data_IF_477076379198
#
_entry.id   IF_477076379198
#
_cell.length_a   1.000
_cell.length_b   1.000
_cell.length_c   1.000
_cell.angle_alpha   90.00
_cell.angle_beta   90.00
_cell.angle_gamma   90.00
#
_symmetry.space_group_name_H-M   'P 1'
#
loop_
_entity.id
_entity.type
_entity.pdbx_description
1 polymer ?
#
# COMPACT_ATOMS: atom_id res chain seq x y z
N UNK A 1 16.08 -5.90 -10.40
CA UNK A 1 15.78 -4.96 -11.23
C UNK A 1 14.39 -5.66 -11.29
N UNK A 2 13.36 -4.53 -11.44
CA UNK A 2 11.91 -4.25 -11.57
C UNK A 2 11.17 -5.31 -12.73
N UNK A 3 10.22 -5.88 -12.42
CA UNK A 3 9.68 -6.61 -13.42
C UNK A 3 8.40 -5.68 -13.82
N UNK A 4 9.13 -5.22 -15.20
CA UNK A 4 7.96 -4.25 -15.77
C UNK A 4 6.97 -4.97 -16.38
N UNK A 5 6.30 -6.48 -16.16
CA UNK A 5 5.15 -6.67 -16.31
C UNK A 5 4.43 -6.72 -14.89
N UNK A 6 5.03 -6.47 -14.18
CA UNK A 6 3.91 -6.44 -12.51
C UNK A 6 3.67 -5.38 -12.61
N UNK A 7 4.73 -4.02 -13.29
CA UNK A 7 3.90 -2.63 -13.26
C UNK A 7 3.33 -2.21 -13.80
N UNK A 8 3.33 -2.74 -15.45
CA UNK A 8 1.91 -2.81 -16.24
C UNK A 8 0.69 -3.18 -15.98
N UNK A 9 1.06 -4.79 -15.22
CA UNK A 9 -0.34 -5.10 -14.81
C UNK A 9 -0.82 -4.67 -13.83
N UNK A 10 -0.28 -4.08 -12.67
CA UNK A 10 -0.79 -2.77 -11.82
C UNK A 10 -1.67 -1.36 -12.80
N UNK A 11 -0.69 -0.71 -13.43
CA UNK A 11 -1.55 -0.27 -14.06
C UNK A 11 -2.79 -0.04 -14.83
N UNK A 12 -2.56 -1.46 -15.37
CA UNK A 12 -4.01 -1.07 -16.46
C UNK A 12 -4.77 -2.26 -15.25
N UNK A 13 -4.93 -1.98 -13.84
CA UNK A 13 -5.56 -2.29 -12.75
C UNK A 13 -6.39 -3.78 -12.69
N UNK A 14 -5.29 -4.65 -13.32
CA UNK A 14 -5.77 -6.21 -12.94
C UNK A 14 -5.90 -6.38 -11.48
N UNK A 15 -7.11 -7.48 -11.01
CA UNK A 15 -7.34 -7.39 -10.20
C UNK A 15 -6.05 -8.57 -9.47
N UNK A 16 -5.65 -8.40 -7.96
CA UNK A 16 -5.00 -9.16 -7.25
C UNK A 16 -4.95 -10.77 -7.37
N UNK A 17 -5.88 -11.29 -8.25
CA UNK A 17 -5.91 -12.46 -7.71
C UNK A 17 -5.59 -13.04 -9.44
N UNK A 18 -5.92 -12.49 -10.35
CA UNK A 18 -5.42 -12.75 -11.41
C UNK A 18 -3.62 -12.30 -11.61
N UNK A 19 -2.99 -11.51 -10.77
CA UNK A 19 -1.66 -10.75 -11.23
C UNK A 19 -1.16 -11.95 -10.31
N UNK A 20 -1.46 -12.87 -9.08
CA UNK A 20 -1.08 -13.87 -8.56
C UNK A 20 -0.84 -15.09 -9.23
N UNK A 21 -2.06 -15.16 -10.23
CA UNK A 21 -2.18 -16.24 -11.13
C UNK A 21 -1.00 -16.16 -12.23
N UNK A 22 -0.64 -14.86 -12.33
CA UNK A 22 0.48 -15.13 -13.78
C UNK A 22 1.55 -15.05 -12.62
N UNK A 23 1.85 -14.44 -11.51
CA UNK A 23 3.44 -14.62 -11.12
C UNK A 23 3.04 -16.57 -10.67
N UNK A 24 1.83 -17.19 -10.72
CA UNK A 24 2.54 -18.33 -10.19
C UNK A 24 2.52 -19.38 -11.80
N UNK A 25 1.94 -18.77 -12.68
CA UNK A 25 2.34 -19.64 -13.97
C UNK A 25 3.85 -19.10 -14.71
N UNK A 26 4.48 -17.97 -14.62
CA UNK A 26 5.75 -17.54 -15.10
C UNK A 26 6.68 -17.78 -14.02
N UNK A 27 8.13 -18.13 -14.40
CA UNK A 27 9.28 -18.26 -13.27
C UNK A 27 9.51 -17.02 -13.42
N UNK A 28 9.56 -15.92 -14.62
CA UNK A 28 9.88 -14.75 -14.93
C UNK A 28 8.63 -14.43 -15.50
N UNK A 29 8.16 -13.32 -14.37
CA UNK A 29 6.87 -12.48 -14.82
C UNK A 29 7.07 -11.64 -16.02
N UNK A 30 7.95 -11.39 -16.16
CA UNK A 30 8.36 -10.42 -17.71
C UNK A 30 7.99 -11.31 -19.04
N UNK A 31 7.74 -12.81 -19.10
CA UNK A 31 7.33 -13.92 -20.14
C UNK A 31 6.39 -13.20 -20.78
N UNK A 32 5.23 -12.55 -19.58
CA UNK A 32 3.95 -12.52 -20.41
C UNK A 32 3.75 -11.37 -20.80
N UNK A 33 4.79 -10.38 -20.87
CA UNK A 33 4.99 -9.26 -22.20
C UNK A 33 5.04 -10.21 -23.52
N UNK A 34 5.62 -11.63 -23.59
CA UNK A 34 5.78 -12.10 -25.06
C UNK A 34 4.45 -13.13 -25.90
N UNK A 35 3.15 -13.26 -24.35
CA UNK A 35 2.60 -14.24 -24.75
C UNK A 35 1.46 -13.08 -25.56
N UNK A 36 0.26 -14.36 -26.27
CA UNK A 36 -0.83 -14.09 -27.51
C UNK A 36 -1.82 -13.74 -26.13
N UNK A 37 -2.88 -13.07 -26.57
CA UNK A 37 -4.20 -12.55 -26.47
C UNK A 37 -4.72 -14.17 -26.42
N UNK A 38 -4.99 -15.00 -26.61
CA UNK A 38 -5.57 -16.26 -26.23
C UNK A 38 -5.28 -17.15 -25.03
N UNK A 39 -4.17 -16.67 -24.89
CA UNK A 39 -3.58 -17.84 -23.29
C UNK A 39 -3.29 -16.25 -22.36
N UNK A 40 -3.60 -14.39 -22.63
CA UNK A 40 -3.72 -13.74 -21.63
C UNK A 40 -5.85 -13.80 -20.97
N UNK A 41 -6.33 -14.47 -22.07
CA UNK A 41 -7.82 -14.69 -21.71
C UNK A 41 -7.82 -16.31 -21.08
N UNK A 42 -7.91 -17.34 -21.77
CA UNK A 42 -7.57 -18.55 -21.28
C UNK A 42 -7.23 -19.06 -19.85
N UNK A 43 -5.55 -18.49 -19.69
CA UNK A 43 -5.07 -18.83 -18.89
C UNK A 43 -5.18 -18.31 -17.53
N UNK A 44 -5.05 -17.01 -17.78
CA UNK A 44 -4.90 -15.45 -16.81
C UNK A 44 -5.91 -15.19 -16.59
N UNK A 45 -7.21 -15.52 -16.96
CA UNK A 45 -8.79 -15.23 -17.15
C UNK A 45 -9.05 -13.39 -17.27
N UNK A 46 -8.20 -13.19 -18.32
CA UNK A 46 -7.77 -11.54 -18.69
C UNK A 46 -9.43 -11.51 -19.39
N UNK A 47 -10.06 -10.11 -18.87
CA UNK A 47 -11.56 -9.97 -20.29
C UNK A 47 -11.18 -9.33 -20.78
N UNK A 48 -11.96 -9.39 -21.82
CA UNK A 48 -11.84 -8.24 -23.22
C UNK A 48 -10.78 -7.26 -23.21
N UNK A 49 -11.73 -6.63 -22.66
CA UNK A 49 -11.15 -4.65 -22.08
C UNK A 49 -9.58 -4.72 -21.36
N UNK A 50 -9.65 -5.90 -20.47
CA UNK A 50 -8.09 -5.48 -19.52
C UNK A 50 -7.26 -6.13 -20.89
N UNK A 51 -7.53 -7.48 -21.78
CA UNK A 51 -6.55 -7.42 -23.12
C UNK A 51 -6.18 -6.21 -23.83
N UNK A 52 -7.32 -5.60 -24.46
CA UNK A 52 -7.12 -4.16 -25.12
C UNK A 52 -6.24 -3.75 -24.37
N UNK A 53 -6.33 -3.04 -23.28
CA UNK A 53 -5.51 -1.95 -22.21
C UNK A 53 -4.09 -2.73 -22.00
N UNK A 54 -4.08 -4.22 -21.86
CA UNK A 54 -2.44 -4.83 -22.02
C UNK A 54 -1.95 -4.44 -22.93
N UNK A 55 -2.35 -4.53 -24.54
CA UNK A 55 -1.82 -4.61 -25.53
C UNK A 55 -1.36 -3.41 -26.12
N UNK A 56 -2.19 -2.27 -25.35
CA UNK A 56 -2.03 -0.98 -25.71
C UNK A 56 -1.29 -0.54 -25.12
N UNK A 57 -1.39 -0.48 -23.40
CA UNK A 57 -0.28 0.47 -22.62
C UNK A 57 1.37 -0.60 -23.08
N UNK A 58 1.20 -1.71 -23.46
CA UNK A 58 2.44 -2.61 -23.76
C UNK A 58 3.26 -1.87 -24.66
N UNK A 59 2.81 -1.63 -25.72
CA UNK A 59 3.18 -0.47 -26.82
C UNK A 59 3.43 0.73 -26.55
N UNK A 60 2.30 1.59 -25.63
CA UNK A 60 2.64 3.06 -25.06
C UNK A 60 4.08 3.52 -24.46
N UNK A 61 4.31 4.34 -24.19
CA UNK A 61 5.57 5.15 -23.25
C UNK A 61 4.86 5.19 -22.02
N UNK A 62 3.93 4.36 -21.10
CA UNK A 62 2.96 5.37 -20.17
C UNK A 62 3.58 4.57 -18.91
N UNK A 63 4.62 3.61 -19.11
CA UNK A 63 4.98 2.74 -18.04
C UNK A 63 6.49 3.89 -17.89
N UNK A 64 7.02 4.05 -19.09
CA UNK A 64 8.48 4.37 -19.23
C UNK A 64 8.32 5.98 -18.69
N UNK A 65 7.23 6.83 -18.75
CA UNK A 65 7.00 7.91 -18.22
C UNK A 65 5.96 7.77 -16.71
N UNK A 66 5.79 6.62 -15.94
CA UNK A 66 5.27 6.61 -14.83
C UNK A 66 6.41 6.18 -14.22
N UNK A 67 7.73 5.92 -14.77
CA UNK A 67 9.45 5.07 -14.23
C UNK A 67 9.92 6.51 -14.47
N UNK A 68 9.87 7.71 -15.04
CA UNK A 68 10.87 8.80 -14.86
C UNK A 68 10.67 9.42 -13.92
N UNK A 69 8.63 9.69 -13.81
CA UNK A 69 8.67 10.73 -12.54
C UNK A 69 8.52 9.45 -11.58
N UNK A 70 8.83 8.26 -11.25
CA UNK A 70 8.71 7.80 -9.80
C UNK A 70 10.57 8.27 -9.54
N UNK A 71 11.54 8.08 -10.73
CA UNK A 71 12.79 8.85 -9.79
C UNK A 71 12.71 10.33 -9.98
N UNK A 72 12.01 11.08 -10.62
CA UNK A 72 11.94 12.75 -10.26
C UNK A 72 11.84 12.68 -8.86
N UNK A 73 10.53 12.04 -8.33
CA UNK A 73 9.83 12.44 -7.31
C UNK A 73 10.43 11.23 -6.23
N UNK A 74 11.48 10.96 -6.38
CA UNK A 74 12.40 10.44 -5.29
C UNK A 74 11.47 9.04 -4.56
N UNK A 75 10.37 8.42 -5.43
CA UNK A 75 9.87 7.21 -4.94
C UNK A 75 10.61 5.96 -5.61
N UNK A 76 10.75 5.03 -4.78
CA UNK A 76 11.21 3.90 -5.03
C UNK A 76 9.96 2.75 -5.47
N UNK A 77 10.50 1.71 -6.41
CA UNK A 77 9.30 1.02 -6.50
C UNK A 77 10.24 -0.52 -6.21
N UNK A 78 9.18 -1.11 -5.72
CA UNK A 78 9.80 -2.76 -4.72
C UNK A 78 8.77 -3.76 -4.78
N UNK A 79 9.09 -4.54 -5.99
CA UNK A 79 7.83 -5.88 -6.32
C UNK A 79 8.67 -7.09 -5.42
N UNK A 80 7.44 -7.55 -5.84
CA UNK A 80 7.34 -8.88 -4.57
C UNK A 80 8.48 -9.94 -4.72
N UNK A 81 9.25 -9.70 -6.24
CA UNK A 81 10.45 -10.88 -6.25
C UNK A 81 11.83 -10.00 -5.31
N UNK A 82 11.59 -8.63 -5.69
CA UNK A 82 12.86 -7.84 -4.54
C UNK A 82 12.88 -8.48 -3.06
N UNK A 83 14.29 -8.41 -2.51
CA UNK A 83 14.75 -8.63 -1.09
C UNK A 83 14.50 -7.19 -0.13
N UNK A 84 14.11 -6.24 -0.62
CA UNK A 84 13.64 -5.46 -0.22
C UNK A 84 11.83 -5.55 0.16
N UNK A 85 11.89 -6.37 -0.40
CA UNK A 85 9.93 -6.86 0.01
C UNK A 85 9.53 -7.06 1.22
N UNK A 86 8.48 -6.34 1.91
CA UNK A 86 8.39 -6.54 3.47
C UNK A 86 8.16 -7.97 3.87
N UNK A 87 8.83 -8.94 4.64
CA UNK A 87 8.10 -10.72 4.58
C UNK A 87 7.05 -10.62 4.69
N UNK A 88 6.25 -9.80 5.82
CA UNK A 88 5.29 -9.95 6.49
C UNK A 88 3.90 -10.18 5.51
N UNK A 89 4.69 -9.09 4.91
CA UNK A 89 3.74 -8.33 3.71
C UNK A 89 3.25 -9.53 2.51
N UNK A 90 4.40 -10.28 2.88
CA UNK A 90 4.54 -11.40 1.24
C UNK A 90 3.58 -12.50 2.11
N UNK A 91 3.41 -12.84 2.95
CA UNK A 91 2.37 -13.87 3.67
C UNK A 91 1.04 -13.73 3.24
N UNK A 92 0.69 -12.65 3.10
CA UNK A 92 -0.82 -12.54 2.78
C UNK A 92 -1.57 -12.72 1.79
N UNK A 93 -2.85 -13.47 1.30
CA UNK A 93 -3.11 -14.36 0.24
C UNK A 93 -3.61 -13.52 -0.96
N UNK A 94 -3.51 -12.00 -0.77
CA UNK A 94 -3.22 -11.15 -2.22
C UNK A 94 -1.85 -10.06 -1.57
N UNK A 95 -0.87 -10.07 -1.61
CA UNK A 95 0.19 -9.83 -1.25
C UNK A 95 0.41 -8.86 -2.57
N UNK A 96 0.57 -7.35 -2.39
CA UNK A 96 0.50 -6.30 -3.53
C UNK A 96 1.74 -6.92 -4.77
N UNK A 97 1.77 -7.07 -5.76
CA UNK A 97 2.57 -7.61 -6.75
C UNK A 97 3.92 -6.31 -7.14
N UNK A 98 3.57 -4.88 -6.56
CA UNK A 98 4.22 -3.64 -6.54
C UNK A 98 3.71 -3.00 -5.05
N UNK A 99 5.09 -2.23 -4.85
CA UNK A 99 4.74 -1.07 -3.67
C UNK A 99 5.51 0.64 -4.50
N UNK A 100 5.12 1.09 -4.09
CA UNK A 100 5.54 2.52 -4.42
C UNK A 100 5.60 3.03 -2.97
N UNK A 101 7.19 3.54 -2.94
CA UNK A 101 7.45 3.96 -1.37
C UNK A 101 7.91 5.23 -1.40
N UNK A 102 8.05 6.25 -0.76
CA UNK A 102 8.55 7.36 -0.61
C UNK A 102 9.21 7.73 0.94
N UNK A 103 10.27 7.63 1.11
CA UNK A 103 11.01 7.99 2.25
C UNK A 103 12.17 6.51 2.48
N UNK A 104 11.83 6.25 3.25
CA UNK A 104 13.12 5.12 4.57
C UNK A 104 12.61 3.74 3.99
N UNK A 105 12.24 3.31 2.83
CA UNK A 105 12.26 1.71 2.78
C UNK A 105 12.49 0.77 3.55
N UNK A 106 13.80 1.27 4.36
CA UNK A 106 14.50 -0.06 5.14
C UNK A 106 13.07 -0.41 6.45
N UNK A 107 12.50 1.02 6.94
CA UNK A 107 11.10 0.72 8.07
C UNK A 107 10.30 -0.32 7.62
N UNK A 108 9.75 -0.40 6.45
CA UNK A 108 8.91 -1.93 6.29
C UNK A 108 9.29 -3.43 6.37
N UNK A 109 10.53 -3.21 6.70
CA UNK A 109 11.26 -4.51 7.47
C UNK A 109 11.54 -4.40 8.79
N UNK A 110 11.21 -3.70 9.51
CA UNK A 110 11.35 -3.16 10.71
C UNK A 110 9.74 -3.85 11.17
N UNK A 111 10.05 -4.09 12.45
CA UNK A 111 8.61 -4.67 13.69
C UNK A 111 7.29 -3.28 13.64
N UNK A 112 6.48 -3.75 12.73
CA UNK A 112 5.43 -3.12 12.46
C UNK A 112 4.26 -3.51 13.19
N UNK A 113 3.99 -2.26 13.95
CA UNK A 113 2.03 -2.44 14.53
C UNK A 113 0.88 -1.23 13.84
N UNK A 114 0.09 -1.85 13.46
CA UNK A 114 -0.85 -1.20 13.41
C UNK A 114 -1.65 -0.49 14.44
N UNK A 115 -2.22 1.10 13.89
CA UNK A 115 -3.18 1.44 15.10
C UNK A 115 -4.23 2.43 14.02
N UNK A 116 -5.50 1.79 14.33
CA UNK A 116 -6.11 2.46 13.59
C UNK A 116 -7.45 2.68 14.32
N UNK A 117 -8.69 3.67 13.52
CA UNK A 117 -9.78 4.02 13.83
C UNK A 117 -10.73 4.82 13.46
N UNK A 118 -11.96 5.69 14.25
CA UNK A 118 -12.60 6.12 13.76
C UNK A 118 -11.86 7.31 12.88
N UNK A 119 -12.71 7.96 12.20
CA UNK A 119 -12.29 9.47 11.60
C UNK A 119 -13.19 10.52 12.34
N UNK A 120 -13.82 10.28 13.15
CA UNK A 120 -14.56 11.24 13.91
C UNK A 120 -14.40 10.85 15.51
N UNK A 121 -13.13 10.92 16.12
CA UNK A 121 -13.13 9.78 17.01
C UNK A 121 -13.45 11.32 18.77
N UNK A 122 -13.46 10.07 19.63
CA UNK A 122 -13.88 10.84 20.92
C UNK A 122 -12.55 11.58 21.76
N UNK A 123 -12.37 12.50 22.14
CA UNK A 123 -11.17 12.79 23.28
C UNK A 123 -10.51 11.95 23.47
N UNK A 124 -11.00 10.98 24.80
CA UNK A 124 -10.55 9.46 25.08
C UNK A 124 -10.03 8.51 23.83
N UNK A 125 -10.62 8.74 22.68
CA UNK A 125 -10.09 7.77 21.72
C UNK A 125 -8.82 8.63 21.05
N UNK A 126 -8.50 9.93 20.91
CA UNK A 126 -7.26 10.88 20.64
C UNK A 126 -6.75 10.37 21.73
N UNK A 127 -6.61 10.35 23.03
CA UNK A 127 -5.88 10.32 23.91
C UNK A 127 -5.02 9.23 23.88
N UNK A 128 -5.97 7.57 23.66
CA UNK A 128 -5.43 6.26 23.69
C UNK A 128 -4.78 6.65 22.20
N UNK A 129 -4.99 6.84 21.53
CA UNK A 129 -4.09 7.07 19.99
C UNK A 129 -3.30 7.18 20.20
N UNK A 130 -2.33 8.79 20.98
CA UNK A 130 -1.91 9.41 21.55
C UNK A 130 -0.78 8.15 22.17
N UNK A 131 -1.08 7.87 23.38
CA UNK A 131 -0.79 6.86 24.44
C UNK A 131 -0.02 6.17 23.55
N UNK A 132 -0.59 4.99 22.98
CA UNK A 132 -0.07 3.58 22.19
C UNK A 132 0.84 4.40 21.55
N UNK A 133 0.72 4.95 20.45
CA UNK A 133 1.55 5.15 19.50
C UNK A 133 2.71 5.90 19.73
N UNK A 134 2.68 7.01 20.71
CA UNK A 134 4.13 7.59 20.86
C UNK A 134 5.05 6.04 21.80
N UNK A 135 4.16 5.29 22.91
CA UNK A 135 4.65 4.80 23.28
C UNK A 135 5.66 3.72 23.11
N UNK A 136 4.82 2.92 21.88
CA UNK A 136 5.46 1.71 21.20
C UNK A 136 6.38 2.38 20.13
N UNK A 137 6.17 3.37 19.71
CA UNK A 137 7.56 4.38 18.73
C UNK A 137 8.28 4.64 19.26
N UNK A 138 8.55 4.59 20.43
CA UNK A 138 9.60 4.82 21.61
C UNK A 138 10.34 3.78 22.31
N UNK A 139 9.81 3.11 21.87
CA UNK A 139 10.36 1.52 21.68
C UNK A 139 10.92 0.95 20.39
N UNK A 140 10.94 1.73 19.45
CA UNK A 140 11.65 1.24 18.10
C UNK A 140 10.38 0.62 17.43
N UNK A 141 9.58 0.72 18.07
CA UNK A 141 8.13 -0.43 16.96
C UNK A 141 7.50 0.75 15.76
N UNK A 142 7.62 0.39 14.60
CA UNK A 142 6.89 1.48 13.55
C UNK A 142 5.61 1.29 13.37
N UNK A 143 4.99 2.57 13.51
CA UNK A 143 3.60 2.61 13.68
C UNK A 143 3.03 2.43 12.37
N UNK A 144 1.77 1.75 12.31
CA UNK A 144 1.64 1.75 10.31
C UNK A 144 -0.26 2.07 10.46
N UNK A 145 -0.09 3.27 9.79
CA UNK A 145 -1.70 3.42 9.87
C UNK A 145 -2.17 4.06 8.49
N UNK A 146 -3.35 4.19 8.20
CA UNK A 146 -3.40 4.90 6.87
C UNK A 146 -3.78 6.30 6.01
N UNK A 147 -3.24 7.18 7.33
CA UNK A 147 -3.12 8.45 6.64
C UNK A 147 -4.68 9.21 6.97
N UNK A 148 -5.35 8.18 7.24
CA UNK A 148 -7.32 8.95 7.49
C UNK A 148 -7.15 9.90 8.32
N UNK A 149 -8.41 10.61 8.58
CA UNK A 149 -8.91 11.95 9.61
C UNK A 149 -9.16 10.75 11.09
N UNK A 150 -8.91 12.07 12.21
CA UNK A 150 -8.92 11.26 13.44
C UNK A 150 -8.06 10.71 13.95
N UNK A 151 -8.03 9.13 14.02
CA UNK A 151 -7.09 8.09 14.96
C UNK A 151 -5.75 7.77 13.77
N UNK A 152 -6.15 7.51 13.04
CA UNK A 152 -4.94 7.61 12.02
C UNK A 152 -3.78 8.35 11.78
N UNK A 153 -4.17 9.83 12.06
CA UNK A 153 -3.74 11.25 12.18
C UNK A 153 -3.07 11.64 13.55
N UNK A 154 -3.67 11.28 14.82
CA UNK A 154 -3.34 11.19 15.59
C UNK A 154 -2.06 9.97 16.25
N UNK A 155 -2.50 9.15 15.41
CA UNK A 155 -1.29 7.90 15.89
C UNK A 155 0.44 8.60 14.76
N UNK A 156 0.13 8.73 13.52
CA UNK A 156 0.54 8.91 13.09
C UNK A 156 1.98 10.39 13.64
N UNK A 157 0.77 11.70 14.14
CA UNK A 157 1.81 12.13 14.76
C UNK A 157 3.10 12.20 15.86
N UNK A 158 1.78 11.19 16.85
CA UNK A 158 2.34 10.93 18.40
C UNK A 158 3.53 9.94 18.18
N UNK A 159 3.61 9.02 16.83
CA UNK A 159 4.28 7.93 16.88
C UNK A 159 5.75 9.00 16.11
N UNK A 160 5.91 9.68 15.20
CA UNK A 160 7.02 10.80 14.72
C UNK A 160 7.49 11.27 16.25
N UNK A 161 7.03 11.98 17.25
CA UNK A 161 7.45 12.14 18.15
C UNK A 161 8.45 11.30 18.81
N UNK A 162 8.20 10.10 19.24
CA UNK A 162 9.06 8.92 19.16
C UNK A 162 9.72 8.11 18.42
N UNK A 163 9.55 8.14 17.26
CA UNK A 163 10.30 6.95 16.22
C UNK A 163 9.66 7.19 15.06
N UNK A 164 9.52 5.94 14.42
CA UNK A 164 8.75 6.38 13.47
C UNK A 164 7.72 5.40 12.39
N UNK A 165 7.12 5.90 11.69
CA UNK A 165 5.97 5.30 11.28
C UNK A 165 5.81 5.37 9.84
N UNK A 166 4.77 4.34 8.98
CA UNK A 166 4.37 4.77 7.76
C UNK A 166 2.95 4.52 7.60
N UNK A 167 2.97 5.58 6.54
CA UNK A 167 1.40 5.31 5.91
C UNK A 167 1.05 4.45 4.89
N UNK A 168 0.25 4.12 4.44
CA UNK A 168 -0.13 2.97 3.40
C UNK A 168 -1.61 4.03 3.27
N UNK A 169 -1.50 4.65 1.71
CA UNK A 169 -2.47 5.30 0.85
C UNK A 169 -3.28 4.73 0.56
N UNK A 170 -4.81 5.23 0.32
CA UNK A 170 -5.57 4.41 -1.28
C UNK A 170 -5.23 5.32 -2.20
N UNK A 171 -4.69 5.52 -2.28
CA UNK A 171 -4.42 6.68 -4.02
C UNK A 171 -2.96 6.71 -4.19
N UNK A 172 -2.31 7.06 -5.28
CA UNK A 172 -1.26 7.40 -5.76
C UNK A 172 0.09 7.81 -4.69
N UNK A 173 0.97 7.66 -4.82
CA UNK A 173 1.56 8.79 -3.86
C UNK A 173 1.69 10.23 -4.37
N UNK A 174 1.16 10.59 -5.26
CA UNK A 174 1.61 11.91 -5.82
C UNK A 174 -0.32 12.81 -5.54
N UNK A 175 -1.09 11.62 -5.19
CA UNK A 175 -2.58 11.54 -4.65
C UNK A 175 -2.86 12.01 -3.18
N UNK A 176 -2.33 12.63 -2.22
CA UNK A 176 -2.56 12.78 -0.95
C UNK A 176 -3.83 13.01 -0.51
N UNK A 177 -4.53 12.33 0.49
CA UNK A 177 -6.10 12.20 0.77
C UNK A 177 -5.79 11.51 2.30
N UNK A 178 -6.50 12.25 3.06
CA UNK A 178 -6.70 13.80 2.75
C UNK A 178 -6.03 14.77 2.62
N UNK A 179 -6.24 15.86 1.59
CA UNK A 179 -5.24 16.59 1.36
C UNK A 179 -5.11 17.75 2.86
N UNK A 180 -5.91 17.86 3.94
CA UNK A 180 -5.49 18.76 5.03
C UNK A 180 -4.37 17.26 5.69
N UNK A 181 -4.00 16.53 5.79
CA UNK A 181 -3.12 15.38 5.89
C UNK A 181 -1.33 15.69 5.00
N UNK A 182 -1.37 16.77 4.06
CA UNK A 182 -0.37 16.49 3.00
C UNK A 182 0.84 16.87 4.14
N UNK A 183 0.89 18.32 4.76
CA UNK A 183 1.72 18.38 5.72
C UNK A 183 2.45 17.15 6.25
N UNK A 184 1.56 16.01 7.38
CA UNK A 184 1.59 15.55 8.02
C UNK A 184 2.03 14.02 7.21
N UNK A 185 1.77 14.12 6.04
CA UNK A 185 2.23 13.21 4.60
C UNK A 185 4.22 13.11 5.05
N UNK A 186 4.23 14.48 4.09
CA UNK A 186 5.47 15.04 3.74
C UNK A 186 6.61 14.84 5.11
N UNK A 187 5.80 15.14 6.23
CA UNK A 187 6.94 14.77 7.67
C UNK A 187 7.32 13.39 8.04
N UNK A 188 5.85 12.54 7.40
CA UNK A 188 6.11 11.30 7.79
C UNK A 188 7.39 10.37 6.58
N UNK A 189 7.48 11.23 5.17
CA UNK A 189 7.99 10.43 3.89
C UNK A 189 9.38 11.05 4.41
N UNK A 190 10.03 12.13 5.42
CA UNK A 190 11.05 12.54 6.05
C UNK A 190 11.99 11.37 6.74
N UNK A 191 11.22 10.60 7.76
CA UNK A 191 12.10 9.70 8.79
C UNK A 191 11.27 8.30 8.44
N UNK A 192 10.24 8.06 8.19
CA UNK A 192 9.25 7.05 7.87
C UNK A 192 9.28 6.45 6.27
N UNK A 193 7.85 6.01 6.41
CA UNK A 193 7.78 5.98 4.63
C UNK A 193 6.12 6.34 4.38
N UNK A 194 6.01 7.30 3.03
CA UNK A 194 4.40 6.49 2.55
C UNK A 194 4.45 5.51 1.54
N UNK A 195 3.56 4.48 1.89
CA UNK A 195 4.03 3.14 0.86
C UNK A 195 2.03 3.33 -0.14
N UNK A 196 2.12 2.63 -1.20
CA UNK A 196 0.96 2.92 -2.18
C UNK A 196 0.88 1.46 -2.96
N UNK A 197 0.23 0.80 -3.05
CA UNK A 197 0.11 -0.26 -3.77
C UNK A 197 -0.35 0.18 -5.35
N UNK A 198 -0.82 1.53 -5.10
CA UNK A 198 -1.48 2.23 -6.48
C UNK A 198 -0.48 2.77 -7.21
N UNK A 199 -1.22 2.77 -8.77
CA UNK A 199 0.09 3.56 -9.76
C UNK A 199 0.20 4.95 -9.73
N UNK A 200 1.16 5.84 -9.34
CA UNK A 200 1.86 6.81 -8.79
C UNK A 200 0.53 8.47 -8.42
N UNK A 201 -0.32 8.25 -9.77
CA UNK A 201 -1.02 9.37 -10.03
C UNK A 201 -1.97 8.99 -9.90
N UNK A 202 -2.42 7.46 -9.14
CA UNK A 202 -4.20 6.96 -8.90
C UNK A 202 -4.58 7.90 -7.78
N UNK A 203 -6.40 8.36 -8.32
CA UNK A 203 -6.81 9.14 -7.27
C UNK A 203 -7.53 8.16 -6.37
N UNK A 204 -7.49 9.61 -5.09
CA UNK A 204 -8.34 8.75 -3.69
C UNK A 204 -9.67 8.24 -4.02
N UNK A 205 -10.16 7.06 -4.80
CA UNK A 205 -11.51 6.09 -5.11
C UNK A 205 -11.88 5.94 -4.04
N UNK A 206 -12.94 5.64 -3.43
CA UNK A 206 -13.60 4.96 -2.50
C UNK A 206 -13.49 3.70 -2.08
N UNK A 207 -13.71 2.71 -3.43
CA UNK A 207 -13.04 1.88 -3.34
C UNK A 207 -11.69 1.35 -2.89
N UNK A 208 -10.60 2.13 -3.31
CA UNK A 208 -9.03 1.75 -3.04
C UNK A 208 -9.02 1.74 -1.09
N UNK A 209 -9.98 2.52 -0.77
CA UNK A 209 -9.74 2.62 0.80
C UNK A 209 -9.45 1.29 1.79
N UNK A 210 -11.19 0.47 1.67
CA UNK A 210 -10.90 -1.18 1.90
C UNK A 210 -9.87 -2.00 1.39
N UNK A 211 -9.58 -2.07 -0.16
CA UNK A 211 -8.68 -2.51 -0.38
C UNK A 211 -7.22 -2.59 0.14
N UNK A 212 -6.54 -1.41 0.34
CA UNK A 212 -5.53 -0.87 0.76
C UNK A 212 -5.18 -1.76 2.54
N UNK A 213 -5.95 -1.52 3.53
CA UNK A 213 -6.30 -1.98 4.64
C UNK A 213 -5.76 -3.27 5.16
N UNK A 214 -5.41 -4.05 3.69
CA UNK A 214 -5.13 -5.56 3.98
C UNK A 214 -3.64 -5.41 3.73
N UNK A 215 -2.89 -3.92 3.64
CA UNK A 215 -1.62 -3.74 3.78
C UNK A 215 -1.02 -3.37 4.61
N UNK A 216 -2.07 -2.45 5.36
CA UNK A 216 -1.65 -2.23 6.94
C UNK A 216 -1.52 -2.76 7.67
N UNK A 217 -2.39 -4.29 7.84
CA UNK A 217 -2.51 -5.48 8.45
C UNK A 217 -1.56 -6.30 8.23
N UNK A 218 -0.77 -6.33 7.23
CA UNK A 218 -0.29 -7.30 6.07
C UNK A 218 1.12 -6.98 6.73
N UNK A 219 1.53 -5.70 6.79
CA UNK A 219 2.75 -4.76 7.47
C UNK A 219 3.29 -5.30 8.87
N UNK A 220 1.52 -5.53 9.38
CA UNK A 220 2.38 -5.36 10.93
C UNK A 220 2.09 -6.43 11.94
N UNK A 221 2.49 -7.12 13.14
CA UNK A 221 2.75 -8.47 14.17
C UNK A 221 1.62 -7.95 14.53
N UNK A 222 0.19 -6.61 14.86
CA UNK A 222 -0.68 -6.83 15.68
C UNK A 222 -1.37 -5.72 14.68
N UNK A 223 -3.03 -5.65 15.36
CA UNK A 223 -3.52 -4.38 14.85
C UNK A 223 -4.42 -4.04 16.40
N UNK A 224 -4.20 -2.54 16.68
CA UNK A 224 -5.35 -2.09 17.96
C UNK A 224 -5.83 -1.45 16.94
N UNK A 225 -7.29 -1.57 17.23
CA UNK A 225 -8.23 -0.85 16.66
C UNK A 225 -8.73 0.12 18.47
N UNK A 226 -8.45 1.68 18.33
CA UNK A 226 -8.30 2.56 19.44
C UNK A 226 -10.30 2.70 19.47
N UNK A 227 -10.52 3.00 18.56
CA UNK A 227 -12.22 3.48 18.60
C UNK A 227 -13.27 2.89 17.35
N UNK A 228 -14.07 2.63 16.76
CA UNK A 228 -14.59 1.98 15.98
C UNK A 228 -16.28 1.93 16.22
N UNK A 229 -17.20 2.76 15.28
CA UNK A 229 -18.36 2.27 15.16
C UNK A 229 -18.86 1.04 14.21
N UNK A 230 -19.70 1.04 14.57
CA UNK A 230 -20.33 -0.51 13.68
C UNK A 230 -20.03 -0.54 12.81
N UNK A 231 -19.41 0.42 11.79
CA UNK A 231 -19.87 0.56 10.24
C UNK A 231 -18.51 0.91 9.74
N UNK A 232 -17.37 0.88 10.47
CA UNK A 232 -16.23 1.72 10.57
C UNK A 232 -15.22 0.79 10.02
N UNK A 233 -14.50 1.72 8.91
CA UNK A 233 -13.60 1.13 7.83
C UNK A 233 -12.31 0.61 8.69
N UNK A 234 -12.17 0.69 10.04
CA UNK A 234 -11.28 0.03 11.36
C UNK A 234 -11.55 -1.28 11.33
N UNK A 235 -12.79 -1.62 11.28
CA UNK A 235 -12.92 -3.09 11.76
C UNK A 235 -13.23 -4.00 10.43
N UNK A 236 -13.05 -3.21 9.18
CA UNK A 236 -12.19 -4.33 7.83
C UNK A 236 -10.71 -4.48 8.14
N UNK A 237 -10.19 -3.55 8.84
CA UNK A 237 -8.60 -3.43 8.92
C UNK A 237 -8.46 -4.84 10.27
N UNK A 238 -9.16 -4.75 10.82
CA UNK A 238 -9.22 -6.00 11.67
C UNK A 238 -9.76 -7.26 11.68
N UNK A 239 -10.42 -7.48 10.37
CA UNK A 239 -11.06 -8.29 10.00
C UNK A 239 -10.04 -9.19 9.21
N UNK A 240 -8.92 -8.37 8.27
CA UNK A 240 -7.87 -8.45 7.51
C UNK A 240 -7.07 -9.10 8.45
N UNK A 241 -6.68 -8.60 9.71
CA UNK A 241 -5.56 -9.30 10.74
C UNK A 241 -6.41 -10.12 11.33
N UNK A 242 -7.13 -11.03 11.17
CA UNK A 242 -7.87 -12.09 11.71
C UNK A 242 -7.85 -13.22 10.65
N UNK A 243 -7.67 -12.77 9.40
CA UNK A 243 -7.60 -13.72 8.44
C UNK A 243 -6.04 -13.54 7.59
N UNK A 244 -5.40 -13.30 8.26
CA UNK A 244 -3.67 -13.16 7.68
C UNK A 244 -2.71 -13.64 8.99
#
# INVERSE_FOLDING_TARGET
MIKKSLLLLNHIKVSPQKIQRAISIFADPDEILKIGSKFLKEKLLFKDYEIEKFLSTKKSQEIEKELEMVEKEGVEIIDIFSQDYPPLLKEITFAPAVLYVKGKKEVLRQICFAIVGSRIPTIYGLSMAERFSFSLASLGIVIVAGLARGIDTQAHRSALKGGKTIAVLGSGLLNIYPKENSKLAYKISEEGALVSEFPLFEPPLRENFPRRNRIISGLSKGVLVVEASTKSGALITARYACEQ
#
